data_IF_092649669053
#
_entry.id   IF_092649669053
#
_cell.length_a   1.000
_cell.length_b   1.000
_cell.length_c   1.000
_cell.angle_alpha   90.00
_cell.angle_beta   90.00
_cell.angle_gamma   90.00
#
_symmetry.space_group_name_H-M   'P 1'
#
loop_
_entity.id
_entity.type
_entity.pdbx_description
1 polymer ?
#
# COMPACT_ATOMS: atom_id res chain seq x y z
N UNK A 1 12.94 -12.43 -28.45
CA UNK A 1 11.80 -11.82 -27.38
C UNK A 1 11.27 -11.25 -27.41
N UNK A 2 10.12 -10.65 -27.92
CA UNK A 2 9.33 -9.31 -28.34
C UNK A 2 9.09 -8.88 -27.13
N UNK A 3 9.45 -7.42 -26.62
CA UNK A 3 9.28 -6.91 -25.46
C UNK A 3 7.88 -6.89 -25.57
N UNK A 4 6.56 -7.16 -24.68
CA UNK A 4 4.98 -6.55 -25.15
C UNK A 4 5.27 -5.48 -24.07
N UNK A 5 4.57 -4.57 -24.29
CA UNK A 5 3.57 -3.90 -23.12
C UNK A 5 4.02 -2.57 -22.66
N UNK A 6 4.45 -1.61 -23.44
CA UNK A 6 4.27 -0.24 -22.47
C UNK A 6 3.03 0.11 -22.78
N UNK A 7 2.44 -0.19 -21.51
CA UNK A 7 0.93 0.61 -21.03
C UNK A 7 1.75 0.91 -19.87
N UNK A 8 1.99 2.28 -19.80
CA UNK A 8 2.32 3.07 -18.81
C UNK A 8 0.34 3.81 -18.14
N UNK A 9 -0.22 2.53 -17.30
CA UNK A 9 -1.26 2.51 -16.46
C UNK A 9 -0.94 2.99 -15.81
N UNK A 10 -1.29 4.29 -15.02
CA UNK A 10 -0.74 5.18 -13.64
C UNK A 10 -1.17 4.20 -12.91
N UNK A 11 -0.61 4.21 -11.54
CA UNK A 11 -0.73 3.15 -10.31
C UNK A 11 -1.80 4.12 -8.79
N UNK A 12 -2.36 3.24 -8.43
CA UNK A 12 -3.11 3.91 -7.46
C UNK A 12 -2.95 2.79 -6.18
N UNK A 13 -2.57 3.49 -4.87
CA UNK A 13 -2.63 2.87 -3.65
C UNK A 13 -3.30 3.32 -3.03
N UNK A 14 -4.20 2.48 -2.30
CA UNK A 14 -5.31 2.35 -1.55
C UNK A 14 -5.55 1.04 -0.64
N UNK A 15 -6.09 1.11 0.45
CA UNK A 15 -6.79 -0.06 1.32
C UNK A 15 -7.91 -0.66 -0.11
N UNK A 16 -8.31 -1.69 0.40
CA UNK A 16 -9.34 -2.60 0.20
C UNK A 16 -9.24 -4.00 0.65
N UNK A 17 -10.34 -4.31 0.96
CA UNK A 17 -11.05 -5.76 1.32
C UNK A 17 -10.89 -6.77 0.46
N UNK A 18 -10.29 -7.82 0.76
CA UNK A 18 -10.23 -9.50 0.37
C UNK A 18 -11.28 -10.08 0.78
N UNK A 19 -12.84 -9.64 -0.32
CA UNK A 19 -14.26 -10.34 -0.29
C UNK A 19 -13.87 -11.75 -0.81
N UNK A 20 -13.88 -12.95 0.07
CA UNK A 20 -13.90 -14.25 -0.91
C UNK A 20 -15.35 -14.80 -1.50
N UNK A 21 -16.67 -13.68 -1.71
CA UNK A 21 -17.55 -13.87 -2.30
C UNK A 21 -18.97 -12.60 -1.89
N UNK A 22 -19.14 -12.11 -3.11
CA UNK A 22 -20.09 -10.92 -3.12
C UNK A 22 -20.60 -10.59 -2.10
N UNK A 23 -21.12 -11.71 -0.76
CA UNK A 23 -22.09 -11.39 -0.29
C UNK A 23 -21.58 -11.19 1.43
N UNK A 24 -20.23 -11.53 1.08
CA UNK A 24 -19.51 -11.81 2.43
C UNK A 24 -18.44 -10.35 2.74
N UNK A 25 -18.46 -9.67 3.19
CA UNK A 25 -17.54 -8.22 3.74
C UNK A 25 -16.64 -8.93 4.57
N UNK A 26 -15.41 -8.77 4.28
CA UNK A 26 -14.59 -9.54 5.12
C UNK A 26 -13.80 -8.00 5.85
N UNK A 27 -14.14 -8.79 7.60
CA UNK A 27 -13.48 -7.55 8.00
C UNK A 27 -11.63 -7.52 8.10
N UNK A 28 -10.88 -8.03 6.97
CA UNK A 28 -9.86 -8.14 6.59
C UNK A 28 -9.45 -6.80 5.74
N UNK A 29 -8.51 -6.25 6.17
CA UNK A 29 -8.21 -5.32 5.09
C UNK A 29 -6.84 -5.08 4.94
N UNK A 30 -6.43 -4.52 3.81
CA UNK A 30 -5.02 -4.86 2.83
C UNK A 30 -4.45 -3.44 2.08
N UNK A 31 -3.51 -3.01 2.60
CA UNK A 31 -2.96 -1.95 1.43
C UNK A 31 -2.18 -2.03 -0.06
N UNK A 32 -2.61 -1.93 -1.06
CA UNK A 32 -2.51 -2.00 -2.26
C UNK A 32 -2.33 -1.49 -3.51
N UNK A 33 -1.53 -1.88 -4.01
CA UNK A 33 -1.38 -0.75 -5.51
C UNK A 33 -2.44 -1.61 -6.23
N UNK A 34 -2.92 -0.89 -7.18
CA UNK A 34 -3.47 -0.93 -8.73
C UNK A 34 -2.86 -0.26 -9.82
N UNK A 35 -3.34 -0.74 -10.89
CA UNK A 35 -3.56 0.39 -12.02
C UNK A 35 -4.89 1.01 -11.67
N UNK A 36 -4.34 1.95 -12.11
CA UNK A 36 -6.05 3.15 -11.63
C UNK A 36 -7.15 2.70 -12.92
N UNK A 37 -6.84 2.13 -14.33
CA UNK A 37 -7.59 2.26 -15.42
C UNK A 37 -8.04 0.42 -15.16
N UNK A 38 -7.98 -0.32 -14.19
CA UNK A 38 -8.22 -1.88 -14.43
C UNK A 38 -9.47 -1.98 -15.13
N UNK A 39 -10.23 -2.62 -15.47
CA UNK A 39 -11.10 -3.35 -15.73
C UNK A 39 -11.62 -4.43 -14.86
N UNK A 40 -10.59 -4.72 -14.64
CA UNK A 40 -10.82 -6.03 -12.68
C UNK A 40 -9.97 -5.02 -11.61
N UNK A 41 -11.40 -3.75 -11.05
CA UNK A 41 -11.01 -3.00 -10.11
C UNK A 41 -10.61 -4.22 -8.85
N UNK A 42 -11.00 -5.35 -8.47
CA UNK A 42 -10.87 -5.68 -7.32
C UNK A 42 -9.22 -6.30 -7.31
N UNK A 43 -8.40 -6.34 -7.67
CA UNK A 43 -6.95 -7.42 -8.04
C UNK A 43 -6.08 -6.52 -8.20
N UNK A 44 -5.63 -6.46 -7.01
CA UNK A 44 -4.32 -5.57 -6.50
C UNK A 44 -3.11 -6.44 -7.36
N UNK A 45 -1.66 -5.65 -8.03
CA UNK A 45 -0.83 -6.11 -8.76
C UNK A 45 0.60 -6.38 -7.30
N UNK A 46 0.03 -5.40 -6.10
CA UNK A 46 0.99 -5.72 -5.44
C UNK A 46 0.54 -5.47 -3.66
N UNK A 47 0.61 -5.82 -3.02
CA UNK A 47 0.07 -6.27 -1.59
C UNK A 47 1.12 -5.75 -0.18
N UNK A 48 1.09 -4.93 0.27
CA UNK A 48 1.95 -4.56 1.47
C UNK A 48 1.59 -5.90 2.14
N UNK A 49 0.46 -5.85 2.84
CA UNK A 49 0.32 -6.70 4.12
C UNK A 49 -0.09 -8.22 4.58
N UNK A 50 0.23 -8.58 3.01
CA UNK A 50 -0.56 -9.98 2.55
C UNK A 50 -0.12 -11.17 3.50
N UNK A 51 0.20 -10.82 4.48
CA UNK A 51 0.80 -12.22 5.56
C UNK A 51 -0.28 -11.55 7.27
N UNK A 52 -0.20 -10.30 7.28
CA UNK A 52 -0.64 -9.36 8.37
C UNK A 52 -1.69 -8.74 8.30
N UNK A 53 -2.99 -9.80 7.86
CA UNK A 53 -4.33 -8.01 7.60
C UNK A 53 -4.45 -7.62 8.86
N UNK A 54 -4.80 -6.63 8.63
CA UNK A 54 -5.65 -5.80 9.47
C UNK A 54 -6.90 -6.55 9.20
N UNK A 55 -7.47 -6.43 10.89
CA UNK A 55 -8.68 -7.18 11.28
C UNK A 55 -9.58 -6.36 11.11
N UNK A 56 -10.01 -4.71 10.60
CA UNK A 56 -10.54 -3.96 10.44
C UNK A 56 -10.00 -3.08 9.73
N UNK A 57 -11.36 -2.26 9.17
CA UNK A 57 -11.04 -1.54 8.20
C UNK A 57 -10.73 0.21 8.57
N UNK A 58 -9.90 0.65 10.04
CA UNK A 58 -9.09 1.65 10.21
C UNK A 58 -7.68 2.04 9.77
N UNK A 59 -7.39 1.14 9.04
CA UNK A 59 -5.69 1.04 8.48
C UNK A 59 -5.48 2.12 8.27
N UNK A 60 -4.54 3.27 8.24
CA UNK A 60 -3.80 4.44 7.76
C UNK A 60 -2.25 3.77 7.66
N UNK A 61 -2.07 4.58 6.24
CA UNK A 61 -0.17 4.96 5.97
C UNK A 61 0.05 5.44 6.68
N UNK A 62 1.17 5.55 7.36
CA UNK A 62 1.65 6.90 8.06
C UNK A 62 3.40 6.92 8.34
N UNK A 63 4.08 7.93 8.08
CA UNK A 63 5.85 7.80 8.59
C UNK A 63 5.88 8.21 9.85
N UNK A 64 6.51 7.11 10.45
CA UNK A 64 6.37 7.85 12.11
C UNK A 64 7.60 9.28 12.36
N UNK A 65 8.04 9.11 13.37
CA UNK A 65 8.93 10.59 13.98
C UNK A 65 10.08 9.99 13.83
N UNK A 66 10.28 8.50 12.94
CA UNK A 66 11.98 7.91 12.94
C UNK A 66 12.16 8.23 11.47
N UNK A 67 11.22 8.26 10.46
CA UNK A 67 11.34 8.06 9.52
C UNK A 67 10.67 6.88 8.48
N UNK A 68 10.18 6.08 9.37
CA UNK A 68 9.60 4.78 8.95
C UNK A 68 8.20 4.30 8.39
N UNK A 69 8.01 3.72 7.21
CA UNK A 69 6.72 3.35 6.85
C UNK A 69 5.86 2.44 7.31
N UNK A 70 4.74 2.53 8.10
CA UNK A 70 4.26 2.26 8.69
C UNK A 70 2.83 1.94 8.54
N UNK A 71 2.09 1.01 8.65
CA UNK A 71 0.38 0.69 8.65
C UNK A 71 -0.07 0.94 10.47
N UNK A 72 -0.56 2.25 10.61
CA UNK A 72 -1.75 1.80 12.00
C UNK A 72 -3.24 1.58 12.03
N UNK A 73 -3.73 1.28 12.75
CA UNK A 73 -4.89 0.22 13.15
C UNK A 73 -5.36 0.65 14.23
N UNK A 74 -6.88 0.71 14.48
CA UNK A 74 -7.68 0.82 16.26
C UNK A 74 -7.65 -0.69 16.84
N UNK A 75 -7.25 -1.00 15.62
CA UNK A 75 -8.10 -2.67 16.32
C UNK A 75 -6.80 -3.73 17.52
N UNK A 76 -5.65 -3.03 17.86
CA UNK A 76 -5.40 -3.29 19.25
C UNK A 76 -4.09 -3.79 19.06
N UNK A 77 -3.58 -3.95 18.07
CA UNK A 77 -2.62 -4.80 17.64
C UNK A 77 -1.43 -3.86 17.03
N UNK A 78 -0.23 -4.17 17.52
CA UNK A 78 1.05 -3.48 16.94
C UNK A 78 1.37 -2.84 15.25
N UNK A 79 1.84 -1.76 15.26
CA UNK A 79 1.77 -1.26 14.05
C UNK A 79 2.99 -2.49 13.00
N UNK A 80 1.84 -1.95 11.76
CA UNK A 80 2.96 -3.17 10.97
C UNK A 80 4.10 -1.88 10.53
N UNK A 81 5.31 -2.55 10.15
CA UNK A 81 6.79 -2.00 9.97
C UNK A 81 6.48 -2.29 8.22
N UNK A 82 6.61 -1.00 7.16
CA UNK A 82 6.53 -1.98 5.96
C UNK A 82 8.07 -1.37 5.73
N UNK A 83 8.83 -0.50 5.56
CA UNK A 83 9.79 -0.22 5.99
C UNK A 83 10.71 0.42 7.18
N UNK A 84 11.73 0.85 6.74
CA UNK A 84 13.13 1.07 7.41
C UNK A 84 14.00 1.89 7.69
N UNK A 85 14.89 1.64 6.10
CA UNK A 85 15.93 1.75 5.74
C UNK A 85 16.05 3.87 5.59
N UNK A 86 15.27 4.67 5.83
CA UNK A 86 15.47 6.28 5.92
C UNK A 86 15.09 6.37 7.16
N UNK A 87 16.53 7.70 7.86
CA UNK A 87 16.00 8.25 8.81
C UNK A 87 16.43 9.75 8.89
N UNK A 88 15.40 10.48 9.48
CA UNK A 88 15.42 12.19 9.46
C UNK A 88 14.09 12.69 9.65
N UNK A 89 13.92 13.77 10.04
CA UNK A 89 12.78 14.56 10.25
C UNK A 89 12.03 14.59 9.27
N UNK A 90 12.32 14.33 7.86
CA UNK A 90 11.78 14.65 6.32
C UNK A 90 12.06 13.85 5.41
N UNK A 91 11.00 13.11 5.84
CA UNK A 91 10.75 11.88 4.96
C UNK A 91 9.39 11.95 4.29
N UNK A 92 9.25 11.67 3.21
CA UNK A 92 7.70 11.65 1.82
C UNK A 92 7.95 10.74 1.41
N UNK A 93 6.68 10.21 1.04
CA UNK A 93 5.96 8.60 0.13
C UNK A 93 5.84 8.66 -1.43
N UNK A 94 6.25 8.79 -2.05
CA UNK A 94 5.80 9.05 -3.37
C UNK A 94 5.32 7.69 -4.15
N UNK A 95 4.10 7.39 -4.52
CA UNK A 95 4.15 6.69 -5.19
C UNK A 95 4.47 6.69 -6.97
N UNK A 96 5.13 6.51 -7.68
CA UNK A 96 5.02 6.61 -9.18
C UNK A 96 4.38 5.89 -10.12
N UNK A 97 4.42 6.45 -11.39
CA UNK A 97 3.42 5.69 -11.99
C UNK A 97 3.71 4.37 -12.58
N UNK A 98 4.49 3.69 -12.39
CA UNK A 98 5.10 2.59 -12.63
C UNK A 98 4.91 2.14 -11.17
N UNK A 99 4.08 2.24 -10.83
CA UNK A 99 4.06 1.54 -8.98
C UNK A 99 4.98 0.84 -8.44
N UNK A 100 5.93 1.72 -8.68
CA UNK A 100 6.98 2.01 -7.14
C UNK A 100 6.51 2.93 -6.29
N UNK A 101 6.41 2.57 -5.07
CA UNK A 101 6.21 3.67 -3.79
C UNK A 101 7.67 3.75 -3.18
N UNK A 102 8.21 4.73 -3.39
CA UNK A 102 9.31 5.06 -2.60
C UNK A 102 9.48 6.13 -1.50
N UNK A 103 10.29 5.75 -1.01
CA UNK A 103 10.62 7.01 0.50
C UNK A 103 11.58 7.55 -0.30
N UNK A 104 11.34 8.99 0.05
CA UNK A 104 12.65 9.98 -0.43
C UNK A 104 12.69 10.86 1.28
N UNK A 105 13.99 11.09 1.24
CA UNK A 105 14.77 11.87 2.36
C UNK A 105 14.42 13.30 1.48
N UNK A 106 13.79 14.24 2.20
CA UNK A 106 14.12 16.08 2.18
C UNK A 106 15.45 16.12 2.08
N UNK A 107 16.26 16.71 1.09
CA UNK A 107 17.53 17.84 0.79
C UNK A 107 17.11 19.07 1.51
N UNK A 108 17.02 19.31 2.62
CA UNK A 108 17.21 20.81 2.86
C UNK A 108 18.17 21.61 2.21
#
# INVERSE_FOLDING_TARGET
MVNKSTRMDSSLLRFYNLSSNANSKSDYSYLGIFYKNDTNPGKPFWIANRNNPITDNSGVLVIDQTGKLMITYIGGRASLELYSGQSGPEVSAVLQDNGNLVLKQGIT
#
